data_IF_002373915523
#
_entry.id   IF_002373915523
#
_cell.length_a   1.000
_cell.length_b   1.000
_cell.length_c   1.000
_cell.angle_alpha   90.00
_cell.angle_beta   90.00
_cell.angle_gamma   90.00
#
_symmetry.space_group_name_H-M   'P 1'
#
loop_
_entity.id
_entity.type
_entity.pdbx_description
1 polymer ?
#
# COMPACT_ATOMS: atom_id res chain seq x y z
N UNK A 1 -1.29 5.59 3.87
CA UNK A 1 -2.65 5.56 4.26
C UNK A 1 -3.71 6.29 2.39
N UNK A 2 -4.82 5.74 2.58
CA UNK A 2 -5.66 6.51 1.49
C UNK A 2 -6.38 7.38 1.99
N UNK A 3 -6.65 8.70 1.39
CA UNK A 3 -7.69 9.29 1.83
C UNK A 3 -8.55 9.26 0.68
N UNK A 4 -9.66 9.55 0.87
CA UNK A 4 -11.32 10.51 -0.27
C UNK A 4 -11.21 11.80 -0.02
N UNK A 5 -11.27 12.59 -0.40
CA UNK A 5 -11.35 14.37 -0.48
C UNK A 5 -12.31 14.85 -1.65
N UNK A 6 -13.56 15.06 -0.85
CA UNK A 6 -14.50 15.90 -1.38
C UNK A 6 -14.53 17.08 -0.21
N UNK A 7 -15.71 18.11 -1.32
CA UNK A 7 -15.81 19.28 -0.53
C UNK A 7 -17.06 19.47 0.14
N UNK A 8 -17.96 18.06 0.74
CA UNK A 8 -18.69 17.76 1.26
C UNK A 8 -17.72 17.29 2.88
N UNK A 9 -17.90 16.29 2.69
CA UNK A 9 -17.17 15.51 3.61
C UNK A 9 -15.49 15.59 4.22
N UNK A 10 -14.85 16.30 3.04
CA UNK A 10 -13.34 17.20 3.88
C UNK A 10 -12.54 16.00 3.32
N UNK A 11 -11.92 15.42 4.40
CA UNK A 11 -10.80 14.36 4.28
C UNK A 11 -10.95 13.04 4.99
N UNK A 12 -11.69 12.08 3.95
CA UNK A 12 -12.01 10.95 4.83
C UNK A 12 -10.88 9.77 4.72
N UNK A 13 -10.79 9.22 6.07
CA UNK A 13 -9.95 7.99 5.89
C UNK A 13 -10.85 6.48 5.13
N UNK A 14 -10.39 6.24 3.91
CA UNK A 14 -10.59 5.33 3.02
C UNK A 14 -10.12 3.97 3.39
N UNK A 15 -9.02 4.20 3.93
CA UNK A 15 -8.04 2.75 4.48
C UNK A 15 -6.58 3.25 4.51
N UNK A 16 -6.01 1.76 4.87
CA UNK A 16 -4.35 1.51 5.26
C UNK A 16 -3.98 0.33 3.85
N UNK A 17 -3.21 0.20 2.92
CA UNK A 17 -2.05 -0.45 2.62
C UNK A 17 -1.03 -0.32 2.91
N UNK A 18 -0.53 -2.03 3.20
CA UNK A 18 1.13 -2.47 3.47
C UNK A 18 1.51 -3.20 2.66
N UNK A 19 2.59 -3.81 2.31
CA UNK A 19 3.73 -4.95 2.02
C UNK A 19 3.99 -5.37 3.63
N UNK A 20 4.26 -5.03 4.32
CA UNK A 20 4.62 -5.47 5.69
C UNK A 20 3.27 -6.55 6.05
N UNK A 21 3.76 -7.84 6.45
CA UNK A 21 3.35 -8.81 6.92
C UNK A 21 2.93 -8.85 8.38
N UNK A 22 2.13 -9.16 9.14
CA UNK A 22 1.86 -9.26 10.80
C UNK A 22 3.80 -9.35 11.37
N UNK A 23 4.25 -10.76 10.82
CA UNK A 23 5.93 -10.84 11.24
C UNK A 23 6.63 -10.12 10.79
N UNK A 24 6.75 -9.29 10.12
CA UNK A 24 7.67 -7.94 9.76
C UNK A 24 7.45 -7.13 10.51
N UNK A 25 6.34 -6.60 11.40
CA UNK A 25 6.09 -6.02 12.34
C UNK A 25 6.95 -6.65 13.69
N UNK A 26 6.82 -7.95 13.76
CA UNK A 26 7.30 -8.49 15.12
C UNK A 26 8.84 -8.86 14.76
N UNK A 27 9.39 -8.95 14.24
CA UNK A 27 10.89 -8.97 13.77
C UNK A 27 11.78 -7.59 13.61
N UNK A 28 11.06 -6.64 13.05
CA UNK A 28 11.69 -5.39 13.10
C UNK A 28 11.71 -4.93 14.12
N UNK A 29 11.45 -4.64 15.55
CA UNK A 29 11.62 -3.88 16.63
C UNK A 29 12.39 -2.31 16.30
N UNK A 30 13.30 -1.24 16.12
CA UNK A 30 13.13 -0.37 15.70
C UNK A 30 13.71 -0.25 13.97
N UNK A 31 13.43 -1.31 13.38
CA UNK A 31 14.13 -1.39 11.49
C UNK A 31 12.83 -1.08 11.02
N UNK A 32 11.22 -1.54 11.24
CA UNK A 32 10.52 -1.37 10.37
C UNK A 32 10.56 -0.32 9.43
N UNK A 33 11.12 1.14 10.08
CA UNK A 33 11.18 2.11 9.11
C UNK A 33 11.97 2.26 7.61
N UNK A 34 12.70 1.01 7.66
CA UNK A 34 13.80 1.15 6.68
C UNK A 34 14.03 -0.36 5.70
N UNK A 35 12.69 -1.12 5.91
CA UNK A 35 12.61 -2.31 4.81
C UNK A 35 11.94 -1.74 3.72
N UNK A 36 12.41 -2.76 2.98
CA UNK A 36 12.43 -3.33 1.11
C UNK A 36 11.41 -3.08 0.76
N UNK A 37 10.19 -4.32 1.49
CA UNK A 37 9.17 -3.26 1.61
C UNK A 37 8.40 -2.51 2.15
N UNK A 38 8.75 -1.27 2.30
CA UNK A 38 8.18 -0.02 2.29
C UNK A 38 7.37 0.87 1.51
N UNK A 39 5.93 1.13 1.13
CA UNK A 39 5.79 1.58 -0.29
C UNK A 39 6.67 2.88 -0.67
N UNK A 40 7.20 2.91 -1.79
CA UNK A 40 7.95 3.90 -2.34
C UNK A 40 7.32 4.57 -3.52
N UNK A 41 6.48 3.58 -4.26
CA UNK A 41 5.87 4.81 -5.32
C UNK A 41 4.39 3.94 -5.15
N UNK A 42 3.52 5.17 -5.33
CA UNK A 42 1.94 5.00 -6.42
C UNK A 42 1.94 5.11 -7.02
N UNK A 43 1.21 4.19 -8.29
CA UNK A 43 0.65 4.56 -9.72
C UNK A 43 -1.03 4.44 -9.60
N UNK A 44 -1.45 5.07 -10.05
CA UNK A 44 -3.43 4.76 -10.74
C UNK A 44 -3.94 4.68 -11.86
N UNK A 45 -3.35 3.69 -12.62
CA UNK A 45 -4.14 3.42 -14.04
C UNK A 45 -5.69 3.20 -14.07
N UNK A 46 -6.38 3.30 -14.71
CA UNK A 46 -7.85 2.84 -14.84
C UNK A 46 -8.15 3.03 -13.29
N UNK A 47 -9.03 2.29 -12.88
CA UNK A 47 -9.83 1.85 -11.60
C UNK A 47 -8.93 1.08 -10.52
N UNK A 48 -7.27 0.70 -11.08
CA UNK A 48 -6.72 0.26 -10.03
C UNK A 48 -5.49 1.36 -9.53
N UNK A 49 -5.47 0.94 -8.11
CA UNK A 49 -4.30 1.84 -7.30
C UNK A 49 -3.05 0.57 -7.15
N UNK A 50 -1.86 0.97 -7.39
CA UNK A 50 -0.59 0.38 -7.39
C UNK A 50 -0.02 0.62 -6.41
N UNK A 51 0.55 -0.11 -5.46
CA UNK A 51 1.55 0.27 -4.41
C UNK A 51 2.85 -0.84 -4.69
N UNK A 52 4.32 0.31 -4.72
CA UNK A 52 5.17 -0.51 -5.01
C UNK A 52 5.84 -0.18 -4.05
N UNK A 53 7.17 -1.37 -3.68
CA UNK A 53 7.97 -1.33 -3.20
C UNK A 53 9.33 -1.92 -3.57
N UNK A 54 9.98 -1.97 -3.15
CA UNK A 54 11.70 -2.76 -3.56
C UNK A 54 11.60 -4.31 -3.72
N UNK A 55 10.87 -4.42 -3.55
CA UNK A 55 10.41 -6.14 -3.05
C UNK A 55 8.76 -6.62 -3.73
N UNK A 56 8.19 -5.48 -3.96
CA UNK A 56 6.91 -6.18 -3.76
C UNK A 56 5.75 -5.21 -5.09
N UNK A 57 4.77 -5.37 -5.63
CA UNK A 57 3.85 -4.31 -6.33
C UNK A 57 2.64 -5.53 -5.95
N UNK A 58 1.97 -4.21 -5.41
CA UNK A 58 0.12 -4.86 -5.15
C UNK A 58 -0.50 -3.89 -5.92
N UNK A 59 -1.66 -4.64 -6.48
CA UNK A 59 -2.62 -3.95 -7.19
C UNK A 59 -4.27 -3.89 -6.30
N UNK A 60 -4.71 -3.21 -6.34
CA UNK A 60 -5.81 -2.75 -5.76
C UNK A 60 -7.03 -1.94 -6.36
N UNK A 61 -8.58 -2.59 -6.18
CA UNK A 61 -9.69 -1.48 -6.86
C UNK A 61 -9.31 -0.52 -5.84
N UNK A 62 -9.37 0.86 -6.96
CA UNK A 62 -9.73 2.68 -6.01
C UNK A 62 -10.91 2.56 -5.00
N UNK A 63 -11.97 2.31 -5.54
CA UNK A 63 -13.09 2.28 -5.14
C UNK A 63 -13.41 1.23 -3.60
N UNK A 64 -12.98 -0.03 -3.23
CA UNK A 64 -12.82 -0.72 -2.23
C UNK A 64 -11.26 -0.71 -1.57
N UNK A 65 -10.05 -0.66 -1.93
CA UNK A 65 -8.80 -0.97 -1.90
C UNK A 65 -9.15 -2.44 -1.25
N UNK A 66 -9.91 -3.03 -1.97
CA UNK A 66 -9.41 -4.33 -2.28
C UNK A 66 -8.55 -5.05 -2.80
N UNK A 67 -7.44 -5.98 -2.29
CA UNK A 67 -6.15 -6.50 -3.17
C UNK A 67 -6.66 -7.04 -4.36
N UNK A 68 -6.33 -6.68 -5.50
CA UNK A 68 -6.94 -7.85 -6.84
C UNK A 68 -5.45 -8.38 -6.91
N UNK A 69 -4.36 -8.62 -6.56
CA UNK A 69 -3.14 -9.01 -6.89
C UNK A 69 -2.09 -8.65 -6.18
N UNK A 70 -1.06 -9.57 -5.96
CA UNK A 70 0.65 -8.73 -5.27
C UNK A 70 0.92 -9.98 -6.60
N UNK A 71 2.61 -9.07 -6.51
CA UNK A 71 3.78 -9.79 -6.99
C UNK A 71 5.05 -9.36 -6.40
N UNK A 72 5.77 -10.32 -5.86
CA UNK A 72 6.83 -10.41 -5.45
C UNK A 72 8.33 -10.02 -6.80
N UNK A 73 8.70 -9.23 -6.72
CA UNK A 73 10.05 -8.45 -7.64
C UNK A 73 11.35 -8.60 -7.01
N UNK A 74 11.33 -9.87 -6.27
CA UNK A 74 13.05 -10.15 -6.62
C UNK A 74 14.21 -10.39 -7.56
N UNK A 75 14.76 -9.45 -7.49
CA UNK A 75 15.98 -9.24 -8.76
C UNK A 75 17.33 -9.94 -8.19
#
# INVERSE_FOLDING_TARGET
YVYDINLTDGFKLKGKITHLTPGDYTKAGYDWYGSSKNVERILYIDDTLYTLSKEIIKAHEIDSLKEKNSLSVTG
#
